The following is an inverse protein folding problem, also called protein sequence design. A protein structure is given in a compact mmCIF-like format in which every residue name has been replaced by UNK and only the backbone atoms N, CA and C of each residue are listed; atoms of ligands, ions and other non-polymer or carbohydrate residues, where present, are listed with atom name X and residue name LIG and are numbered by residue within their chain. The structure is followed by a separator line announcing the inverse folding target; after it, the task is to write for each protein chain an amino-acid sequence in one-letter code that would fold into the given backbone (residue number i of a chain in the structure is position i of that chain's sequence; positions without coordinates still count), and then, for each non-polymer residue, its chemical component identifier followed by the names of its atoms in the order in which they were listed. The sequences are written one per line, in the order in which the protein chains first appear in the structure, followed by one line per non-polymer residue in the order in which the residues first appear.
data_IF_916571046851
#
_entry.id   IF_916571046851
#
_cell.length_a   1.000
_cell.length_b   1.000
_cell.length_c   1.000
_cell.angle_alpha   90.00
_cell.angle_beta   90.00
_cell.angle_gamma   90.00
#
_symmetry.space_group_name_H-M   'P 1'
#
loop_
_entity.id
_entity.type
_entity.pdbx_description
1 polymer ?
#
# COMPACT_ATOMS: atom_id res chain seq x y z
N UNK A 1 71.80 -16.13 -14.16
CA UNK A 1 71.22 -14.36 -14.05
C UNK A 1 70.63 -14.33 -15.37
N UNK A 2 69.42 -13.42 -15.10
CA UNK A 2 68.30 -13.54 -16.90
C UNK A 2 67.46 -12.48 -15.93
N UNK A 3 67.54 -11.42 -15.98
CA UNK A 3 66.94 -10.83 -15.39
C UNK A 3 65.51 -9.97 -16.30
N UNK A 4 64.70 -10.35 -16.25
CA UNK A 4 63.46 -10.02 -17.22
C UNK A 4 62.75 -8.82 -16.95
N UNK A 5 62.78 -7.71 -17.17
CA UNK A 5 62.62 -6.24 -16.70
C UNK A 5 60.95 -6.37 -16.68
N UNK A 6 59.92 -5.38 -16.28
CA UNK A 6 58.41 -5.42 -16.09
C UNK A 6 58.51 -4.21 -17.35
N UNK A 7 57.74 -4.34 -18.40
CA UNK A 7 57.00 -2.96 -19.01
C UNK A 7 55.86 -3.44 -18.90
N UNK A 8 55.27 -2.60 -18.39
CA UNK A 8 53.69 -2.04 -18.41
C UNK A 8 52.89 -1.69 -19.82
N UNK A 9 52.16 -2.55 -20.23
CA UNK A 9 51.57 -1.92 -21.05
C UNK A 9 50.05 -1.22 -20.59
N UNK A 10 50.24 0.45 -20.41
CA UNK A 10 48.87 0.81 -19.77
C UNK A 10 47.55 0.88 -20.86
N UNK A 11 46.64 -0.38 -20.96
CA UNK A 11 45.51 -0.36 -21.49
C UNK A 11 45.04 0.66 -21.43
N UNK A 12 44.76 1.44 -22.61
CA UNK A 12 44.17 2.75 -23.28
C UNK A 12 42.80 2.85 -23.19
N UNK A 13 41.88 3.28 -21.72
CA UNK A 13 40.35 2.54 -21.90
C UNK A 13 39.40 3.91 -22.51
N UNK A 14 39.32 2.61 -23.92
CA UNK A 14 38.41 2.86 -25.11
C UNK A 14 37.16 3.47 -24.77
N UNK A 15 36.97 4.59 -24.86
CA UNK A 15 35.80 5.42 -24.11
C UNK A 15 34.83 5.28 -26.00
N UNK A 16 34.21 4.68 -26.14
CA UNK A 16 33.24 4.31 -27.07
C UNK A 16 31.96 5.51 -26.93
N UNK A 17 32.28 6.61 -27.99
CA UNK A 17 30.97 7.53 -27.47
C UNK A 17 29.80 7.25 -28.66
N UNK A 18 28.64 6.48 -27.92
CA UNK A 18 27.39 6.07 -28.63
C UNK A 18 26.64 7.45 -28.97
N UNK A 19 26.23 8.15 -29.99
CA UNK A 19 25.76 8.84 -30.29
C UNK A 19 24.26 8.86 -30.35
N UNK A 20 23.22 9.16 -28.90
CA UNK A 20 22.14 8.80 -27.77
C UNK A 20 21.09 10.00 -29.11
N UNK A 21 20.60 10.49 -29.99
CA UNK A 21 20.06 10.96 -30.46
C UNK A 21 18.53 11.28 -29.87
N UNK A 22 18.43 12.59 -29.72
CA UNK A 22 16.97 12.99 -28.77
C UNK A 22 16.41 14.38 -29.69
N UNK A 23 15.24 14.65 -30.08
CA UNK A 23 14.84 15.93 -31.35
C UNK A 23 15.55 17.24 -31.08
N UNK A 24 15.26 17.97 -31.85
CA UNK A 24 15.84 19.30 -32.18
C UNK A 24 14.65 19.88 -33.45
N UNK A 25 14.54 20.72 -33.70
CA UNK A 25 14.19 22.13 -32.47
C UNK A 25 13.21 22.70 -31.92
N UNK A 26 12.89 22.59 -30.54
CA UNK A 26 13.28 21.13 -29.58
C UNK A 26 14.37 22.06 -29.11
N UNK A 27 14.95 22.34 -27.81
CA UNK A 27 16.20 22.35 -27.13
C UNK A 27 16.64 21.59 -26.26
N UNK A 28 17.68 20.40 -26.72
CA UNK A 28 18.01 19.94 -25.41
C UNK A 28 19.48 19.94 -25.41
N UNK A 29 20.06 20.93 -24.01
CA UNK A 29 21.26 21.38 -24.14
C UNK A 29 22.25 20.07 -23.31
N UNK A 30 23.65 19.99 -23.91
CA UNK A 30 24.36 18.86 -23.81
C UNK A 30 24.91 19.01 -21.97
N UNK A 31 23.65 18.00 -21.46
CA UNK A 31 24.30 17.65 -20.50
C UNK A 31 25.26 16.17 -20.47
N UNK A 32 26.28 16.57 -20.11
CA UNK A 32 27.69 15.41 -19.88
C UNK A 32 27.05 14.80 -18.44
N UNK A 33 26.72 13.54 -19.15
CA UNK A 33 26.96 12.12 -18.10
C UNK A 33 28.38 11.48 -17.90
N UNK A 34 28.87 12.34 -16.44
CA UNK A 34 29.86 11.61 -16.38
C UNK A 34 30.10 10.02 -15.38
N UNK A 35 29.62 9.17 -15.94
CA UNK A 35 30.12 7.47 -15.20
C UNK A 35 31.43 7.77 -14.46
N UNK A 36 31.13 7.90 -12.87
CA UNK A 36 31.82 7.87 -11.82
C UNK A 36 31.90 6.11 -11.36
N UNK A 37 32.55 5.38 -12.24
CA UNK A 37 32.74 4.30 -11.63
C UNK A 37 33.88 3.89 -10.28
N UNK A 38 33.47 3.11 -9.33
CA UNK A 38 33.82 3.48 -7.69
C UNK A 38 33.88 1.82 -7.60
N UNK A 39 34.94 1.27 -7.23
CA UNK A 39 34.65 -0.07 -6.90
C UNK A 39 34.80 -0.19 -5.40
N UNK A 40 34.05 -1.19 -5.23
CA UNK A 40 34.32 -2.25 -3.51
C UNK A 40 33.12 -2.99 -3.75
N UNK A 41 33.39 -4.50 -4.54
CA UNK A 41 32.73 -5.26 -3.30
C UNK A 41 31.77 -5.79 -2.45
N UNK A 42 30.83 -6.76 -2.69
CA UNK A 42 29.68 -7.22 -1.83
C UNK A 42 28.67 -6.42 -1.70
N UNK A 43 27.68 -6.22 -2.66
CA UNK A 43 26.44 -6.02 -2.28
C UNK A 43 26.23 -5.79 -3.56
N UNK A 44 24.60 -6.28 -4.79
CA UNK A 44 24.29 -5.57 -5.10
C UNK A 44 23.74 -4.29 -6.01
N UNK A 45 24.21 -3.65 -7.00
CA UNK A 45 24.15 -2.35 -7.31
C UNK A 45 22.67 -2.35 -7.54
N UNK A 46 22.07 -1.54 -6.61
CA UNK A 46 20.81 0.07 -7.22
C UNK A 46 21.59 0.81 -7.97
N UNK A 47 21.32 1.03 -8.90
CA UNK A 47 21.48 1.80 -9.80
C UNK A 47 20.20 3.37 -9.47
N UNK A 48 20.30 3.47 -8.85
CA UNK A 48 19.49 4.89 -8.36
C UNK A 48 20.34 6.00 -9.68
N UNK A 49 19.23 5.99 -10.44
CA UNK A 49 19.51 7.28 -11.69
C UNK A 49 19.28 8.57 -11.22
N UNK A 50 20.64 9.54 -10.03
CA UNK A 50 20.10 10.73 -9.91
C UNK A 50 20.05 12.13 -10.57
N UNK A 51 19.30 12.06 -11.26
CA UNK A 51 19.41 13.56 -12.61
C UNK A 51 19.26 14.57 -11.53
N UNK A 52 20.48 15.07 -11.27
CA UNK A 52 20.86 16.43 -10.64
C UNK A 52 21.10 17.58 -11.23
N UNK A 53 19.48 18.58 -11.35
CA UNK A 53 19.71 19.81 -11.93
C UNK A 53 19.95 20.93 -11.22
N UNK A 54 20.71 21.50 -11.71
CA UNK A 54 20.98 23.05 -10.90
C UNK A 54 19.89 24.14 -11.94
N UNK A 55 18.90 24.28 -10.86
CA UNK A 55 17.70 25.55 -11.73
C UNK A 55 18.64 26.79 -11.72
N UNK A 56 18.30 27.60 -12.75
CA UNK A 56 19.05 28.89 -12.48
C UNK A 56 19.06 29.60 -11.89
N UNK A 57 17.93 29.59 -10.35
CA UNK A 57 18.13 30.41 -9.52
C UNK A 57 19.25 29.61 -8.00
N UNK A 58 20.18 28.81 -8.80
CA UNK A 58 20.91 28.35 -7.85
C UNK A 58 20.52 27.23 -7.05
N UNK A 59 19.21 26.76 -6.82
CA UNK A 59 18.99 25.63 -6.06
C UNK A 59 18.81 24.15 -6.78
N UNK A 60 19.31 23.11 -6.04
CA UNK A 60 19.81 21.95 -6.51
C UNK A 60 18.73 21.48 -6.70
N UNK A 61 18.20 21.13 -7.30
CA UNK A 61 16.75 20.02 -7.65
C UNK A 61 17.38 18.17 -7.96
N UNK A 62 17.21 17.11 -7.27
CA UNK A 62 17.21 16.25 -7.19
C UNK A 62 15.71 15.19 -7.42
N UNK A 63 15.82 14.91 -8.63
CA UNK A 63 14.62 14.43 -9.30
C UNK A 63 15.02 13.04 -8.75
N UNK A 64 13.51 12.08 -8.91
CA UNK A 64 13.42 10.57 -8.60
C UNK A 64 12.58 10.27 -9.29
N UNK A 65 12.67 9.05 -10.03
CA UNK A 65 11.59 8.71 -10.73
C UNK A 65 10.61 7.46 -10.00
N UNK A 66 9.64 7.82 -9.90
CA UNK A 66 8.05 7.24 -9.11
C UNK A 66 8.16 5.91 -9.31
N UNK A 67 8.43 5.13 -10.52
CA UNK A 67 8.65 3.29 -10.63
C UNK A 67 10.34 3.86 -10.85
N UNK A 68 10.97 2.34 -10.51
CA UNK A 68 12.35 2.10 -10.74
C UNK A 68 12.14 0.50 -11.43
N UNK A 69 13.38 0.28 -11.95
CA UNK A 69 13.29 -1.05 -12.99
C UNK A 69 13.30 -2.38 -11.93
N UNK A 70 13.28 -2.20 -10.73
CA UNK A 70 13.29 -2.77 -9.68
C UNK A 70 11.91 -3.22 -9.21
N UNK A 71 11.08 -1.90 -8.84
CA UNK A 71 9.80 -2.25 -8.81
C UNK A 71 8.53 -2.93 -10.34
N UNK A 72 9.30 -2.81 -11.63
CA UNK A 72 8.66 -2.97 -12.59
C UNK A 72 9.35 -4.91 -12.80
N UNK A 73 10.69 -5.04 -12.73
CA UNK A 73 10.91 -6.44 -12.58
C UNK A 73 10.54 -7.38 -11.55
N UNK A 74 11.19 -6.79 -10.61
CA UNK A 74 11.00 -7.73 -9.21
C UNK A 74 9.68 -7.70 -8.45
N UNK A 75 8.91 -8.40 -8.66
CA UNK A 75 7.28 -8.56 -8.06
C UNK A 75 8.21 -9.45 -6.84
N UNK A 76 8.77 -8.98 -5.69
CA UNK A 76 8.89 -9.88 -4.44
C UNK A 76 7.84 -9.86 -3.24
N UNK A 77 6.80 -9.34 -3.70
CA UNK A 77 5.34 -9.38 -3.01
C UNK A 77 4.26 -10.34 -3.54
N UNK A 78 4.23 -11.78 -3.40
CA UNK A 78 3.11 -12.73 -3.49
C UNK A 78 1.82 -11.77 -3.76
N UNK A 79 1.00 -12.36 -5.17
CA UNK A 79 0.14 -12.36 -5.44
C UNK A 79 -0.96 -12.01 -4.41
N UNK A 80 -1.52 -10.68 -4.60
CA UNK A 80 -3.04 -10.41 -3.49
C UNK A 80 -3.63 -11.59 -3.58
N UNK A 81 -3.82 -12.53 -2.72
CA UNK A 81 -5.26 -13.41 -2.79
C UNK A 81 -6.39 -12.22 -3.07
N UNK A 82 -6.93 -13.05 -3.25
CA UNK A 82 -9.23 -12.39 -3.28
C UNK A 82 -9.47 -12.71 -2.10
N UNK A 83 -8.81 -13.49 -1.07
CA UNK A 83 -9.59 -13.30 0.49
C UNK A 83 -8.89 -12.15 1.65
N UNK A 84 -8.57 -11.24 0.83
CA UNK A 84 -7.66 -10.13 1.42
C UNK A 84 -8.74 -8.79 1.32
N UNK A 85 -9.62 -8.91 1.86
CA UNK A 85 -10.47 -7.63 2.35
C UNK A 85 -11.11 -7.02 3.06
N UNK A 86 -12.25 -6.06 2.75
CA UNK A 86 -12.49 -5.44 4.11
C UNK A 86 -14.27 -5.17 4.19
N UNK A 87 -14.14 -6.02 5.64
CA UNK A 87 -15.42 -7.22 6.25
C UNK A 87 -15.79 -6.28 7.44
N UNK A 88 -17.15 -7.53 7.64
CA UNK A 88 -17.97 -6.57 8.71
C UNK A 88 -18.81 -7.99 9.46
N UNK A 89 -18.20 -7.96 11.00
CA UNK A 89 -18.84 -9.14 11.98
C UNK A 89 -19.97 -8.64 12.43
N UNK A 90 -21.02 -9.26 12.03
CA UNK A 90 -21.90 -8.49 12.72
C UNK A 90 -22.84 -9.51 14.73
N UNK A 91 -23.34 -8.95 15.54
CA UNK A 91 -23.36 -9.36 16.91
C UNK A 91 -25.16 -9.26 17.06
N UNK A 92 -25.29 -10.12 18.02
CA UNK A 92 -26.48 -10.63 18.21
C UNK A 92 -27.52 -9.19 18.84
N UNK A 93 -26.53 -8.41 19.37
CA UNK A 93 -27.16 -6.74 19.46
C UNK A 93 -27.74 -5.98 18.62
N UNK A 94 -27.17 -6.53 17.56
CA UNK A 94 -27.67 -5.31 16.09
C UNK A 94 -25.83 -4.39 15.80
N UNK A 95 -25.59 -4.14 17.05
CA UNK A 95 -24.10 -4.04 16.86
C UNK A 95 -23.05 -4.90 15.51
N UNK A 96 -22.37 -3.91 15.16
CA UNK A 96 -21.21 -4.29 14.06
C UNK A 96 -19.57 -3.88 14.09
N UNK A 97 -18.49 -5.43 13.88
CA UNK A 97 -17.51 -4.93 14.15
C UNK A 97 -17.10 -4.73 12.91
N UNK A 98 -16.44 -3.53 12.28
CA UNK A 98 -15.64 -3.42 11.17
C UNK A 98 -14.32 -4.04 11.33
N UNK A 99 -13.75 -4.73 9.67
CA UNK A 99 -12.06 -4.41 10.26
C UNK A 99 -11.70 -4.66 9.17
N UNK A 100 -10.92 -4.14 8.56
CA UNK A 100 -9.83 -4.65 7.77
C UNK A 100 -8.77 -5.81 7.64
N UNK A 101 -8.92 -6.69 6.50
CA UNK A 101 -7.86 -8.07 6.66
C UNK A 101 -6.62 -8.06 5.42
N UNK A 102 -5.70 -7.68 5.87
CA UNK A 102 -4.66 -8.28 5.60
C UNK A 102 -4.22 -9.28 5.25
N UNK A 103 -5.01 -10.30 5.26
CA UNK A 103 -4.69 -11.65 5.68
C UNK A 103 -6.15 -12.30 5.43
N UNK A 104 -6.35 -13.63 5.05
CA UNK A 104 -7.96 -13.90 4.98
C UNK A 104 -8.63 -13.62 6.27
N UNK A 105 -10.15 -13.46 5.87
CA UNK A 105 -10.91 -13.09 6.92
C UNK A 105 -11.66 -13.85 7.91
N UNK A 106 -11.20 -15.64 7.30
CA UNK A 106 -11.24 -16.49 8.04
C UNK A 106 -10.17 -16.53 9.39
N UNK A 107 -9.03 -16.15 9.08
CA UNK A 107 -8.04 -15.89 10.21
C UNK A 107 -8.47 -14.79 11.09
N UNK A 108 -9.15 -13.62 10.81
CA UNK A 108 -9.36 -12.58 11.81
C UNK A 108 -10.47 -13.12 12.97
N UNK A 109 -11.73 -14.33 12.13
CA UNK A 109 -12.83 -14.83 12.99
C UNK A 109 -11.93 -15.60 13.96
N UNK A 110 -10.47 -16.36 13.54
CA UNK A 110 -10.08 -17.23 14.76
C UNK A 110 -9.52 -16.47 15.45
N UNK A 111 -8.48 -15.87 14.98
CA UNK A 111 -8.06 -14.75 15.89
C UNK A 111 -9.24 -14.29 16.87
N UNK A 112 -10.19 -13.74 16.91
CA UNK A 112 -11.18 -12.77 17.34
C UNK A 112 -12.14 -13.78 18.61
N UNK A 113 -12.51 -15.32 18.07
CA UNK A 113 -12.87 -16.29 18.66
C UNK A 113 -11.87 -16.83 20.24
N UNK A 114 -10.26 -17.19 19.55
CA UNK A 114 -9.54 -17.30 20.55
C UNK A 114 -9.28 -16.59 21.77
N UNK A 115 -9.37 -15.24 21.11
CA UNK A 115 -9.32 -13.73 22.00
C UNK A 115 -10.64 -13.55 23.22
N UNK A 116 -11.49 -13.76 22.32
CA UNK A 116 -12.80 -14.19 23.37
C UNK A 116 -12.71 -15.14 24.49
N UNK A 117 -12.14 -16.41 24.02
CA UNK A 117 -11.82 -17.39 24.88
C UNK A 117 -11.06 -17.74 25.61
N UNK A 118 -9.67 -16.53 25.42
CA UNK A 118 -8.92 -16.53 26.36
C UNK A 118 -9.00 -14.79 27.12
N UNK A 119 -10.23 -14.18 27.06
CA UNK A 119 -10.99 -13.24 27.51
C UNK A 119 -9.55 -11.61 27.27
N UNK A 120 -9.16 -11.51 25.79
CA UNK A 120 -8.71 -10.99 25.86
C UNK A 120 -8.94 -9.20 25.62
N UNK A 121 -9.76 -9.00 26.20
CA UNK A 121 -10.56 -7.34 26.32
C UNK A 121 -9.59 -6.24 26.34
N UNK A 122 -8.16 -6.31 27.01
CA UNK A 122 -7.73 -4.97 25.91
C UNK A 122 -7.02 -4.71 25.15
N UNK A 123 -6.92 -6.13 24.39
CA UNK A 123 -6.55 -6.09 23.05
C UNK A 123 -7.02 -6.27 21.94
N UNK A 124 -8.51 -6.93 22.12
CA UNK A 124 -9.82 -7.13 21.26
C UNK A 124 -10.63 -6.50 21.29
N UNK A 125 -11.43 -5.37 20.64
CA UNK A 125 -12.71 -4.65 21.24
C UNK A 125 -13.65 -5.73 20.93
N UNK A 126 -13.53 -6.61 20.13
CA UNK A 126 -14.61 -7.51 19.77
C UNK A 126 -14.95 -8.46 20.98
N UNK A 127 -13.29 -9.22 21.79
CA UNK A 127 -13.57 -9.52 22.94
C UNK A 127 -13.79 -8.55 23.92
N UNK A 128 -13.83 -7.65 24.34
CA UNK A 128 -14.26 -6.55 25.03
C UNK A 128 -15.93 -6.34 25.29
N UNK A 129 -16.45 -6.13 23.74
CA UNK A 129 -17.91 -6.42 23.81
C UNK A 129 -18.12 -7.88 24.06
N UNK A 130 -17.99 -8.76 23.78
CA UNK A 130 -18.22 -10.34 24.18
C UNK A 130 -18.26 -10.39 25.40
N UNK A 131 -17.18 -9.88 25.85
CA UNK A 131 -17.00 -10.29 27.59
C UNK A 131 -17.93 -9.08 28.40
N UNK A 132 -17.66 -8.18 28.12
CA UNK A 132 -19.30 -6.94 28.68
C UNK A 132 -20.52 -6.99 28.77
N UNK A 133 -20.66 -7.79 27.86
CA UNK A 133 -22.55 -7.84 27.22
C UNK A 133 -22.93 -9.15 27.18
N UNK A 134 -21.86 -10.28 27.19
CA UNK A 134 -22.44 -11.71 26.71
C UNK A 134 -23.15 -11.91 25.41
N UNK A 135 -22.90 -11.06 24.59
CA UNK A 135 -23.78 -11.19 23.26
C UNK A 135 -22.40 -12.08 22.49
N UNK A 136 -22.91 -13.05 21.78
CA UNK A 136 -22.05 -13.52 20.72
C UNK A 136 -21.95 -12.81 19.14
N UNK A 137 -21.30 -13.41 18.38
CA UNK A 137 -20.68 -13.04 17.51
C UNK A 137 -21.13 -13.93 16.26
N UNK A 138 -22.00 -13.30 15.29
CA UNK A 138 -22.73 -14.27 13.39
C UNK A 138 -21.85 -14.53 12.80
N UNK A 139 -20.65 -15.51 12.87
CA UNK A 139 -19.72 -16.00 13.02
C UNK A 139 -20.13 -16.20 11.42
N UNK A 140 -21.57 -17.15 10.71
CA UNK A 140 -22.24 -17.13 9.52
C UNK A 140 -22.61 -16.12 8.76
N UNK A 141 -22.55 -14.90 9.54
CA UNK A 141 -23.05 -13.56 8.23
C UNK A 141 -22.20 -12.35 8.33
N UNK A 142 -20.98 -12.93 8.55
CA UNK A 142 -19.70 -12.29 7.78
C UNK A 142 -19.78 -12.18 6.39
N UNK A 143 -19.64 -10.75 6.08
CA UNK A 143 -20.58 -10.13 5.03
C UNK A 143 -18.95 -8.94 4.85
N UNK A 144 -18.23 -9.69 3.46
CA UNK A 144 -17.43 -8.86 2.67
C UNK A 144 -17.76 -6.84 2.66
N UNK A 145 -17.31 -6.18 2.83
CA UNK A 145 -17.55 -4.63 2.00
C UNK A 145 -17.29 -4.44 0.78
N UNK A 146 -15.68 -4.24 0.90
CA UNK A 146 -14.87 -3.52 -0.13
C UNK A 146 -13.71 -4.90 -0.38
N UNK A 147 -13.14 -4.70 -1.44
CA UNK A 147 -11.75 -5.22 -2.12
C UNK A 147 -10.90 -4.45 -2.71
N UNK A 148 -9.79 -3.93 -2.14
CA UNK A 148 -8.68 -3.15 -2.49
C UNK A 148 -7.52 -3.58 -2.45
N UNK A 149 -6.75 -3.59 -3.60
CA UNK A 149 -5.17 -4.64 -3.26
C UNK A 149 -4.20 -3.42 -2.66
N UNK A 150 -4.79 -2.24 -2.10
CA UNK A 150 -3.54 -1.32 -1.72
C UNK A 150 -3.81 -1.37 0.03
N UNK A 151 -2.75 -1.13 0.73
CA UNK A 151 -2.69 -0.94 1.74
C UNK A 151 -3.09 0.08 2.71
N UNK A 152 -3.56 1.58 2.09
CA UNK A 152 -3.63 2.82 2.30
C UNK A 152 -5.25 2.77 2.27
N UNK A 153 -5.65 2.50 0.98
CA UNK A 153 -6.92 2.80 0.36
C UNK A 153 -8.07 1.88 1.54
N UNK A 154 -7.59 0.26 1.69
CA UNK A 154 -8.12 -0.61 2.53
C UNK A 154 -8.18 0.74 4.17
N UNK A 155 -7.64 1.36 4.85
CA UNK A 155 -7.46 2.00 6.31
C UNK A 155 -8.71 3.20 5.86
N UNK A 156 -8.21 3.68 5.07
CA UNK A 156 -9.81 4.76 4.64
C UNK A 156 -10.95 4.41 4.13
N UNK A 157 -11.15 3.70 3.59
CA UNK A 157 -12.72 2.61 3.47
C UNK A 157 -12.75 1.93 4.78
N UNK A 158 -11.91 1.40 5.51
CA UNK A 158 -12.46 0.79 7.18
C UNK A 158 -12.79 2.20 7.69
N UNK A 159 -12.22 3.19 7.86
CA UNK A 159 -12.03 4.07 8.84
C UNK A 159 -13.55 5.05 8.13
N UNK A 160 -13.86 4.50 6.66
CA UNK A 160 -14.93 4.95 6.03
C UNK A 160 -16.14 4.68 7.00
N UNK A 161 -16.10 3.01 6.70
CA UNK A 161 -16.93 2.19 7.02
C UNK A 161 -17.21 2.51 8.52
N UNK A 162 -16.20 2.07 9.32
CA UNK A 162 -16.56 2.72 10.97
C UNK A 162 -17.18 4.02 11.05
N UNK A 163 -16.90 5.43 10.57
CA UNK A 163 -17.78 6.67 10.58
C UNK A 163 -19.04 6.69 9.96
N UNK A 164 -19.38 5.61 9.41
CA UNK A 164 -20.79 5.83 8.45
C UNK A 164 -21.40 4.82 9.60
N UNK A 165 -21.22 3.94 10.57
CA UNK A 165 -22.25 3.37 11.81
C UNK A 165 -21.73 3.62 12.77
N UNK A 166 -22.56 4.57 13.39
CA UNK A 166 -22.16 4.84 14.90
C UNK A 166 -22.17 3.88 15.77
N UNK A 167 -22.90 2.77 15.55
CA UNK A 167 -23.42 1.59 16.97
C UNK A 167 -22.20 0.42 16.33
N UNK A 168 -21.40 1.16 15.93
CA UNK A 168 -20.31 -0.27 16.12
C UNK A 168 -19.43 -0.74 16.96
N UNK A 169 -18.68 -1.93 16.81
CA UNK A 169 -18.10 -2.73 18.26
C UNK A 169 -16.56 -2.23 17.83
N UNK A 170 -15.74 -0.99 17.27
CA UNK A 170 -14.62 -0.84 17.29
C UNK A 170 -14.25 0.07 18.18
N UNK A 171 -12.94 0.19 19.08
CA UNK A 171 -12.52 0.77 20.10
C UNK A 171 -11.95 2.28 19.45
N UNK A 172 -11.57 2.32 18.41
CA UNK A 172 -10.97 3.10 17.66
C UNK A 172 -11.93 3.72 16.18
N UNK A 173 -11.77 4.97 15.57
CA UNK A 173 -11.98 5.35 14.32
C UNK A 173 -11.27 5.08 12.87
N UNK A 174 -10.24 4.03 13.25
CA UNK A 174 -9.00 4.10 12.04
C UNK A 174 -8.34 5.04 11.48
N UNK A 175 -8.25 5.64 10.36
CA UNK A 175 -7.73 6.98 9.84
C UNK A 175 -8.45 8.12 10.27
N UNK A 176 -8.08 9.43 10.47
CA UNK A 176 -8.70 10.38 10.79
C UNK A 176 -9.19 11.07 9.08
N UNK A 177 -10.36 11.17 9.15
CA UNK A 177 -10.85 12.01 7.98
C UNK A 177 -11.76 13.14 8.84
N UNK A 178 -11.25 14.10 7.95
CA UNK A 178 -11.13 15.70 7.95
C UNK A 178 -12.85 15.77 7.94
N UNK A 179 -13.65 16.34 8.96
CA UNK A 179 -15.17 16.45 9.13
C UNK A 179 -15.91 16.95 7.87
N UNK A 180 -15.28 17.94 6.99
CA UNK A 180 -15.26 18.55 5.78
C UNK A 180 -15.85 17.56 4.54
N UNK A 181 -15.37 16.30 4.73
CA UNK A 181 -15.52 15.15 3.74
C UNK A 181 -16.93 14.55 4.40
N UNK A 182 -17.17 14.80 5.56
CA UNK A 182 -18.69 14.13 6.06
C UNK A 182 -19.80 14.03 5.28
N UNK A 183 -20.42 15.17 5.07
CA UNK A 183 -21.34 15.76 3.91
C UNK A 183 -21.63 14.84 2.56
N UNK A 184 -20.16 14.87 1.99
CA UNK A 184 -19.84 14.02 0.37
C UNK A 184 -20.13 13.08 0.89
N UNK A 185 -19.10 12.09 2.09
CA UNK A 185 -19.45 10.63 2.05
C UNK A 185 -20.57 10.09 2.65
N UNK A 186 -21.05 10.88 3.13
CA UNK A 186 -23.25 10.79 3.70
C UNK A 186 -23.84 10.79 2.55
N UNK A 187 -23.82 11.65 1.19
CA UNK A 187 -23.98 11.91 0.25
C UNK A 187 -23.79 10.49 -0.93
N UNK A 188 -23.00 10.31 -1.03
CA UNK A 188 -22.43 8.97 -1.94
C UNK A 188 -22.23 7.67 -1.36
N UNK A 189 -22.53 7.28 0.03
CA UNK A 189 -23.33 5.99 0.37
C UNK A 189 -24.81 6.07 0.83
N UNK A 190 -25.51 6.99 0.59
CA UNK A 190 -26.97 6.66 0.50
C UNK A 190 -27.51 6.49 -1.16
N UNK A 191 -26.62 7.23 -2.35
CA UNK A 191 -26.51 6.44 -3.40
C UNK A 191 -26.71 5.31 -3.82
N UNK A 192 -25.75 4.74 -3.10
CA UNK A 192 -24.63 3.37 -3.59
C UNK A 192 -25.83 2.09 -2.75
N UNK A 193 -26.44 2.56 -1.94
CA UNK A 193 -27.43 1.99 -1.18
C UNK A 193 -28.34 1.68 -1.56
N UNK A 194 -29.31 3.03 -2.35
CA UNK A 194 -30.37 3.04 -3.15
C UNK A 194 -30.28 1.94 -4.36
N UNK A 195 -29.24 2.24 -5.08
CA UNK A 195 -28.87 1.30 -6.04
C UNK A 195 -28.60 0.09 -6.10
N UNK A 196 -28.12 -0.88 -5.04
CA UNK A 196 -28.23 -2.38 -4.26
C UNK A 196 -29.64 -2.43 -4.14
N UNK A 197 -30.34 -1.71 -3.10
CA UNK A 197 -31.74 -2.33 -3.27
C UNK A 197 -32.80 -2.42 -4.35
N UNK A 198 -32.72 -1.39 -5.22
CA UNK A 198 -33.52 -1.14 -6.59
C UNK A 198 -33.05 -2.57 -7.50
N UNK A 199 -31.32 -2.92 -7.23
CA UNK A 199 -31.50 -3.93 -8.09
C UNK A 199 -31.79 -5.27 -7.75
N UNK A 200 -31.43 -5.46 -5.95
CA UNK A 200 -32.36 -6.52 -5.52
C UNK A 200 -33.87 -6.95 -5.73
N UNK A 201 -34.95 -6.00 -5.95
CA UNK A 201 -36.09 -5.68 -6.26
C UNK A 201 -36.16 -5.86 -7.84
N UNK A 202 -35.23 -6.39 -8.50
CA UNK A 202 -35.44 -6.99 -10.06
C UNK A 202 -35.31 -8.01 -10.02
N UNK A 203 -35.35 -9.19 -9.03
CA UNK A 203 -34.66 -10.11 -8.94
C UNK A 203 -35.46 -10.90 -8.28
N UNK A 204 -36.16 -11.05 -7.59
CA UNK A 204 -37.67 -11.60 -7.07
C UNK A 204 -38.75 -11.91 -7.63
#
# INVERSE_FOLDING_TARGET
MASKSSTKQDEEATTEEVPGYAIQGNSITLLKLTKTGKPNNSAEPADEFKATGVLPYGVRAVFKSETTLRSQLVRAKDAVDPAKQDGRIPCESGKVYIGKTGRPMQDRIKEHDRDIRLARTETSAVSEHAHNTGHKLLWNEVKFIDRDPYYYTRRVKEAIHIRLHPNNINRDSGIEIPEAWMPTIKKHNRRAVRQQTAEEQITE
#
